data_IF_303465271751
#
_entry.id   IF_303465271751
#
_cell.length_a   1.000
_cell.length_b   1.000
_cell.length_c   1.000
_cell.angle_alpha   90.00
_cell.angle_beta   90.00
_cell.angle_gamma   90.00
#
_symmetry.space_group_name_H-M   'P 1'
#
loop_
_entity.id
_entity.type
_entity.pdbx_description
1 polymer ?
#
# COMPACT_ATOMS: atom_id res chain seq x y z
N UNK A 1 2.38 13.83 4.61
CA UNK A 1 3.43 13.61 6.46
C UNK A 1 4.62 13.40 6.59
N UNK A 2 5.23 13.25 5.24
CA UNK A 2 6.97 13.52 5.50
C UNK A 2 7.49 15.04 5.89
N UNK A 3 7.09 15.75 4.85
CA UNK A 3 7.34 16.82 5.69
C UNK A 3 6.71 17.62 6.68
N UNK A 4 5.61 17.22 7.57
CA UNK A 4 5.04 17.62 8.76
C UNK A 4 5.76 17.08 9.84
N UNK A 5 6.62 15.82 9.43
CA UNK A 5 6.94 15.08 10.10
C UNK A 5 8.73 15.91 10.44
N UNK A 6 9.62 16.04 9.34
CA UNK A 6 10.51 16.75 9.45
C UNK A 6 10.29 17.86 9.77
N UNK A 7 9.60 18.61 9.84
CA UNK A 7 9.54 19.93 10.03
C UNK A 7 9.97 20.47 11.45
N UNK A 8 8.75 19.29 12.42
CA UNK A 8 8.85 19.01 13.81
C UNK A 8 9.79 18.69 14.56
N UNK A 9 10.67 17.63 14.45
CA UNK A 9 11.82 16.98 14.60
C UNK A 9 13.04 17.75 14.18
N UNK A 10 13.20 18.08 12.43
CA UNK A 10 14.07 18.41 12.26
C UNK A 10 15.37 17.55 12.10
N UNK A 11 16.18 18.01 12.95
CA UNK A 11 17.72 17.10 13.40
C UNK A 11 17.41 15.79 13.72
N UNK A 12 16.51 15.96 14.85
CA UNK A 12 15.95 15.02 15.84
C UNK A 12 15.35 13.89 15.21
N UNK A 13 14.86 13.91 14.20
CA UNK A 13 13.90 12.88 13.71
C UNK A 13 14.68 11.55 13.34
N UNK A 14 16.09 11.28 13.06
CA UNK A 14 16.85 10.47 13.36
C UNK A 14 16.65 9.93 14.78
N UNK A 15 16.35 10.19 15.80
CA UNK A 15 16.08 9.23 17.50
C UNK A 15 14.59 9.26 17.28
N UNK A 16 14.09 9.48 16.44
CA UNK A 16 12.60 8.39 16.12
C UNK A 16 12.07 7.87 15.57
N UNK A 17 13.13 6.37 15.50
CA UNK A 17 13.57 5.63 15.08
C UNK A 17 12.37 4.51 14.43
N UNK A 18 10.86 4.44 15.45
CA UNK A 18 9.97 3.97 15.30
C UNK A 18 8.76 4.93 14.37
N UNK A 19 9.11 6.23 13.87
CA UNK A 19 8.64 6.88 13.01
C UNK A 19 9.26 6.31 11.77
N UNK A 20 10.49 6.52 11.80
CA UNK A 20 11.31 6.04 10.55
C UNK A 20 10.77 4.76 9.75
N UNK A 21 10.38 3.71 10.97
CA UNK A 21 10.49 2.64 10.84
C UNK A 21 8.70 2.24 9.81
N UNK A 22 7.80 3.33 10.60
CA UNK A 22 6.53 3.14 10.03
C UNK A 22 6.62 3.83 8.61
N UNK A 23 7.07 5.10 8.29
CA UNK A 23 7.53 5.59 7.17
C UNK A 23 8.22 4.78 6.18
N UNK A 24 9.16 4.23 6.35
CA UNK A 24 10.11 3.20 5.39
C UNK A 24 8.60 2.08 5.14
N UNK A 25 7.83 1.24 6.04
CA UNK A 25 6.89 0.73 5.78
C UNK A 25 6.00 1.30 4.88
N UNK A 26 5.75 2.30 4.77
CA UNK A 26 4.31 2.98 3.64
C UNK A 26 5.31 3.35 2.68
N UNK A 27 6.69 3.43 1.88
CA UNK A 27 7.35 3.53 1.20
C UNK A 27 7.51 2.28 0.33
N UNK A 28 8.16 1.27 1.46
CA UNK A 28 8.01 -0.24 0.49
C UNK A 28 6.85 -0.27 0.26
N UNK A 29 5.36 -0.35 1.04
CA UNK A 29 4.02 -0.78 -0.04
C UNK A 29 4.20 0.20 -1.28
N UNK A 30 4.07 1.82 -1.39
CA UNK A 30 3.99 2.08 -2.52
C UNK A 30 4.88 1.44 -3.35
N UNK A 31 6.52 1.11 -3.31
CA UNK A 31 7.31 0.84 -4.02
C UNK A 31 7.03 -0.39 -4.18
N UNK A 32 6.60 -1.77 -3.88
CA UNK A 32 5.64 -2.65 -4.25
C UNK A 32 4.20 -2.50 -5.18
N UNK A 33 3.46 -1.89 -4.56
CA UNK A 33 2.74 -1.58 -5.46
C UNK A 33 3.00 -0.79 -7.09
N UNK A 34 3.70 0.24 -6.94
CA UNK A 34 3.87 0.86 -8.29
C UNK A 34 4.95 -0.57 -9.42
N UNK A 35 5.71 -1.10 -8.74
CA UNK A 35 5.97 -2.22 -9.31
C UNK A 35 5.45 -3.60 -9.98
N UNK A 36 4.50 -3.36 -9.35
CA UNK A 36 3.16 -4.82 -10.11
C UNK A 36 2.23 -3.70 -10.88
N UNK A 37 1.51 -2.55 -10.17
CA UNK A 37 1.36 -2.02 -11.56
C UNK A 37 2.25 -1.57 -13.32
N UNK A 38 3.02 -1.83 -12.97
CA UNK A 38 4.39 -1.44 -14.15
C UNK A 38 3.93 -2.49 -15.02
N UNK A 39 4.51 -3.94 -13.97
CA UNK A 39 3.97 -5.11 -14.61
C UNK A 39 2.40 -5.31 -15.64
N UNK A 40 1.24 -4.83 -15.10
CA UNK A 40 0.04 -5.31 -15.21
C UNK A 40 0.33 -3.80 -16.73
N UNK A 41 0.47 -2.57 -16.76
CA UNK A 41 0.72 -1.77 -17.85
C UNK A 41 1.35 -2.98 -18.87
N UNK A 42 2.50 -2.95 -18.61
CA UNK A 42 3.75 -3.77 -19.67
C UNK A 42 2.84 -4.92 -20.53
N UNK A 43 2.14 -5.88 -19.14
CA UNK A 43 1.21 -6.86 -20.20
C UNK A 43 0.52 -6.36 -20.45
N UNK A 44 -0.38 -5.09 -20.23
CA UNK A 44 -2.14 -4.52 -21.13
C UNK A 44 -1.04 -4.29 -22.43
N UNK A 45 -0.16 -3.66 -22.80
CA UNK A 45 1.06 -3.05 -23.88
C UNK A 45 1.51 -4.16 -25.02
N UNK A 46 1.67 -4.85 -24.32
CA UNK A 46 2.11 -6.50 -25.20
C UNK A 46 1.44 -7.43 -25.05
N UNK A 47 -0.20 -7.54 -24.93
CA UNK A 47 -1.19 -8.34 -24.93
C UNK A 47 -0.95 -9.24 -24.78
N UNK A 48 0.15 -9.50 -23.21
CA UNK A 48 -0.15 -10.86 -22.89
C UNK A 48 -1.56 -11.49 -22.73
N UNK A 49 -1.51 -12.84 -22.34
CA UNK A 49 -2.82 -13.68 -21.94
C UNK A 49 -2.88 -13.27 -20.40
N UNK A 50 -2.05 -13.31 -20.00
CA UNK A 50 -1.74 -13.23 -18.49
C UNK A 50 -2.17 -12.14 -18.09
N UNK A 51 -2.66 -10.94 -18.78
CA UNK A 51 -3.13 -9.98 -18.47
C UNK A 51 -3.91 -9.37 -16.81
N UNK A 52 -5.08 -10.38 -17.44
CA UNK A 52 -6.49 -10.54 -16.43
C UNK A 52 -6.15 -10.93 -15.40
N UNK A 53 -4.73 -11.80 -14.74
CA UNK A 53 -4.31 -12.35 -13.49
C UNK A 53 -3.81 -11.71 -12.64
N UNK A 54 -2.72 -10.60 -13.72
CA UNK A 54 -2.47 -9.64 -13.07
C UNK A 54 -2.82 -8.47 -12.54
N UNK A 55 -4.19 -8.42 -13.31
CA UNK A 55 -4.86 -7.23 -12.59
C UNK A 55 -5.60 -7.70 -11.39
N UNK A 56 -6.00 -9.14 -11.42
CA UNK A 56 -6.56 -9.01 -10.05
C UNK A 56 -5.59 -9.63 -8.90
N UNK A 57 -4.28 -9.61 -9.20
CA UNK A 57 -2.68 -9.78 -8.14
C UNK A 57 -2.96 -8.12 -8.02
N UNK A 58 -3.08 -7.03 -8.48
CA UNK A 58 -2.67 -5.85 -8.34
C UNK A 58 -3.92 -4.93 -7.55
N UNK A 59 -5.12 -5.50 -7.50
CA UNK A 59 -6.46 -5.41 -7.09
C UNK A 59 -6.22 -5.91 -5.62
N UNK A 60 -5.52 -7.17 -5.52
CA UNK A 60 -5.60 -7.74 -4.01
C UNK A 60 -4.45 -6.52 -3.67
N UNK A 61 -2.76 -6.61 -3.96
CA UNK A 61 -1.83 -5.72 -3.59
C UNK A 61 -2.37 -4.30 -3.03
N UNK A 62 -3.18 -3.49 -4.17
CA UNK A 62 -3.85 -2.54 -3.82
C UNK A 62 -4.78 -2.17 -2.36
N UNK A 63 -5.45 -3.08 -2.25
CA UNK A 63 -5.65 -3.34 -0.80
C UNK A 63 -5.34 -3.28 0.43
N UNK A 64 -4.65 -4.67 0.01
CA UNK A 64 -3.31 -4.50 1.21
C UNK A 64 -2.21 -3.47 1.87
N UNK A 65 -1.63 -3.20 0.72
CA UNK A 65 -1.00 -1.69 0.98
C UNK A 65 -1.97 -0.98 1.36
N UNK A 66 -3.10 -0.51 1.02
CA UNK A 66 -4.42 0.58 1.47
C UNK A 66 -3.86 0.48 3.07
N UNK A 67 -4.47 -0.63 3.63
CA UNK A 67 -4.47 -1.02 4.96
C UNK A 67 -3.61 -0.54 5.99
N UNK A 68 -1.89 -1.51 5.15
CA UNK A 68 -1.12 -1.10 6.04
C UNK A 68 -0.55 0.25 6.13
N UNK A 69 -0.45 1.46 4.90
CA UNK A 69 -0.53 2.47 4.83
C UNK A 69 -1.50 3.24 5.91
N UNK A 70 -2.57 2.69 6.04
CA UNK A 70 -3.82 3.67 7.37
C UNK A 70 -2.68 3.56 8.33
N UNK A 71 -2.79 2.26 8.72
CA UNK A 71 -1.96 1.75 10.16
C UNK A 71 -0.78 2.12 10.42
N UNK A 72 -0.15 2.11 9.50
CA UNK A 72 1.56 3.41 9.70
C UNK A 72 1.05 4.83 9.78
N UNK A 73 0.78 5.10 8.90
CA UNK A 73 0.14 6.44 8.78
C UNK A 73 -0.72 7.03 10.29
N UNK A 74 -1.69 6.21 10.79
CA UNK A 74 -2.17 6.68 11.85
C UNK A 74 -1.32 6.67 13.07
N UNK A 75 -0.36 5.61 13.43
CA UNK A 75 0.94 5.51 14.37
C UNK A 75 1.58 6.66 14.28
N UNK A 76 2.59 7.04 13.21
CA UNK A 76 3.33 8.49 13.32
C UNK A 76 2.12 9.59 13.46
N UNK A 77 1.11 9.43 12.85
CA UNK A 77 -0.16 10.75 13.36
C UNK A 77 0.07 11.45 14.75
N UNK A 78 -0.35 9.95 15.57
CA UNK A 78 -0.40 10.00 16.99
C UNK A 78 0.25 10.15 17.41
N UNK A 79 1.70 9.75 17.54
CA UNK A 79 3.44 9.66 17.76
C UNK A 79 3.31 10.94 18.12
N UNK A 80 3.15 12.09 17.09
CA UNK A 80 4.26 13.34 17.11
C UNK A 80 3.05 14.59 16.83
N UNK A 81 1.63 14.45 17.05
CA UNK A 81 0.15 15.43 17.19
C UNK A 81 -0.46 15.00 18.42
N UNK A 82 -1.02 15.86 18.56
CA UNK A 82 -2.27 16.13 19.34
C UNK A 82 -3.22 17.25 19.13
N UNK A 83 -4.65 17.28 19.57
CA UNK A 83 -5.77 18.01 19.63
C UNK A 83 -6.22 18.01 18.20
N UNK A 84 -6.28 19.22 17.76
CA UNK A 84 -6.73 19.82 16.23
C UNK A 84 -6.11 19.22 15.07
N UNK A 85 -4.65 19.55 15.45
CA UNK A 85 -3.28 19.21 14.51
C UNK A 85 -3.33 17.51 14.15
N UNK A 86 -3.33 16.47 14.77
CA UNK A 86 -4.11 15.05 15.10
C UNK A 86 -5.44 14.69 14.19
N UNK A 87 -6.20 15.48 14.56
CA UNK A 87 -7.75 15.37 13.71
C UNK A 87 -7.45 15.55 12.41
N UNK A 88 -7.07 16.62 11.81
CA UNK A 88 -6.73 17.86 10.62
C UNK A 88 -5.85 16.42 9.53
N UNK A 89 -4.85 15.86 10.55
CA UNK A 89 -3.51 15.06 9.59
C UNK A 89 -4.68 13.52 9.76
N UNK A 90 -5.14 13.41 10.38
CA UNK A 90 -5.70 12.39 10.05
C UNK A 90 -7.19 12.03 8.96
N UNK A 91 -7.90 12.80 8.80
CA UNK A 91 -8.28 13.27 7.47
C UNK A 91 -7.69 13.20 6.40
N UNK A 92 -6.66 13.83 6.58
CA UNK A 92 -5.72 13.98 5.31
C UNK A 92 -5.55 12.37 4.73
N UNK A 93 -4.90 11.83 5.76
CA UNK A 93 -4.67 10.47 5.60
C UNK A 93 -5.53 9.60 5.09
N UNK A 94 -7.33 9.46 5.20
CA UNK A 94 -8.23 9.00 5.01
C UNK A 94 -8.37 9.68 3.87
N UNK A 95 -8.45 10.30 3.73
CA UNK A 95 -8.51 11.82 1.98
C UNK A 95 -7.69 10.57 1.06
N UNK A 96 -6.57 10.65 1.13
CA UNK A 96 -5.13 10.09 0.73
C UNK A 96 -5.21 8.79 -0.15
N UNK A 97 -5.74 8.23 1.21
CA UNK A 97 -5.90 6.74 0.99
C UNK A 97 -6.97 5.47 1.13
N UNK A 98 -7.90 5.37 -0.27
CA UNK A 98 -9.08 4.87 0.13
C UNK A 98 -9.29 3.84 0.41
N UNK A 99 -10.82 3.80 0.60
CA UNK A 99 -11.28 2.77 1.38
C UNK A 99 -11.84 2.05 0.10
N UNK A 100 -11.48 0.84 0.49
CA UNK A 100 -12.14 -0.13 -0.28
C UNK A 100 -13.16 -1.51 0.14
N UNK A 101 -14.19 -1.24 -0.37
CA UNK A 101 -15.33 -1.46 -0.02
C UNK A 101 -15.62 -3.31 -1.29
N UNK A 102 -14.74 -4.21 -1.49
CA UNK A 102 -14.28 -4.93 -1.96
C UNK A 102 -13.88 -6.32 -1.90
N UNK A 103 -14.72 -7.40 -1.81
CA UNK A 103 -14.90 -8.93 -1.53
C UNK A 103 -13.58 -9.86 -2.03
N UNK A 104 -12.54 -9.16 -1.08
CA UNK A 104 -10.57 -9.68 -1.76
C UNK A 104 -10.64 -10.85 -1.66
N UNK A 105 -11.62 -11.73 -0.25
CA UNK A 105 -11.35 -12.79 -0.69
C UNK A 105 -11.99 -13.87 -1.74
N UNK A 106 -12.76 -13.14 -2.44
CA UNK A 106 -12.95 -14.16 -4.03
C UNK A 106 -11.99 -13.32 -5.01
N UNK A 107 -11.31 -12.51 -5.17
CA UNK A 107 -10.26 -12.18 -5.79
C UNK A 107 -9.27 -13.29 -5.68
N UNK A 108 -9.13 -13.38 -4.50
CA UNK A 108 -7.52 -14.06 -3.59
C UNK A 108 -8.17 -15.75 -4.64
N UNK A 109 -9.14 -16.20 -4.25
CA UNK A 109 -10.15 -17.56 -4.22
C UNK A 109 -9.66 -17.41 -6.00
N UNK A 110 -9.86 -16.36 -6.82
CA UNK A 110 -9.67 -16.70 -8.34
C UNK A 110 -8.43 -16.91 -8.81
N UNK A 111 -7.36 -16.02 -8.11
CA UNK A 111 -5.86 -16.66 -8.14
C UNK A 111 -5.39 -17.97 -8.12
N UNK A 112 -6.14 -18.16 -6.60
CA UNK A 112 -5.45 -19.33 -6.73
C UNK A 112 -6.51 -20.57 -6.68
N UNK A 113 -7.20 -20.32 -7.77
CA UNK A 113 -8.19 -21.75 -8.37
C UNK A 113 -7.13 -21.85 -10.10
N UNK A 114 -6.43 -20.12 -10.25
CA UNK A 114 -5.51 -19.96 -11.33
C UNK A 114 -3.88 -20.93 -11.00
N UNK A 115 -3.25 -21.15 -10.04
CA UNK A 115 -2.48 -21.89 -9.60
C UNK A 115 -2.81 -22.92 -9.28
N UNK A 116 -3.51 -23.76 -8.54
CA UNK A 116 -4.20 -24.96 -8.59
C UNK A 116 -4.09 -25.62 -10.15
N UNK A 117 -4.86 -25.32 -11.17
CA UNK A 117 -5.33 -25.59 -12.43
C UNK A 117 -3.78 -25.76 -13.24
N UNK A 118 -2.67 -24.96 -12.97
CA UNK A 118 -1.52 -24.99 -13.15
C UNK A 118 -0.25 -25.58 -12.50
N UNK A 119 -0.98 -26.51 -11.65
CA UNK A 119 0.13 -27.24 -10.73
C UNK A 119 1.50 -26.37 -10.00
N UNK A 120 1.50 -24.94 -9.53
CA UNK A 120 2.68 -24.20 -9.56
C UNK A 120 2.43 -22.74 -9.40
N UNK A 121 3.31 -21.99 -9.12
CA UNK A 121 3.82 -21.00 -9.39
C UNK A 121 3.52 -20.01 -10.93
N UNK A 122 2.31 -20.69 -11.35
CA UNK A 122 2.48 -20.34 -12.74
C UNK A 122 2.30 -18.76 -13.20
N UNK A 123 3.00 -17.94 -12.24
CA UNK A 123 2.51 -16.24 -12.64
C UNK A 123 3.20 -15.63 -13.81
N UNK A 124 4.56 -16.27 -14.04
CA UNK A 124 5.40 -16.25 -15.21
C UNK A 124 5.17 -16.52 -16.62
#
# INVERSE_FOLDING_TARGET
LTGSVGNKFKKDLIEEQEIIMNLSDILTEVFVLESIYLRVEKAKLNNIDKHPLYMKILEVQIYDACEKVKIAGRTIINSYSTGIENKLMKKCLESMVPDFSINIKEIRRSIAMHLIENNGYSIS
#
